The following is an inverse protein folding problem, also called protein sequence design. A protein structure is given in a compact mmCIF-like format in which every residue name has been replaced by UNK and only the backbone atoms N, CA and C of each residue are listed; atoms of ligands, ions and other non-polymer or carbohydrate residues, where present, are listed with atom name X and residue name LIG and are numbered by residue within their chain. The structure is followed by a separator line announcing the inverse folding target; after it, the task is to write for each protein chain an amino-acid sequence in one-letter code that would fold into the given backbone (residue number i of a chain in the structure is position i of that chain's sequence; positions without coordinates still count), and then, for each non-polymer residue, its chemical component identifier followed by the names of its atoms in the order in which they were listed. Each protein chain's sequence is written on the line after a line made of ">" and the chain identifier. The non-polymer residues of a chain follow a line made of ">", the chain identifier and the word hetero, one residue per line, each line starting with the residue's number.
data_IF_774120273857
#
_entry.id   IF_774120273857
#
_cell.length_a   1.000
_cell.length_b   1.000
_cell.length_c   1.000
_cell.angle_alpha   90.00
_cell.angle_beta   90.00
_cell.angle_gamma   90.00
#
_symmetry.space_group_name_H-M   'P 1'
#
loop_
_entity.id
_entity.type
_entity.pdbx_description
1 polymer ?
#
# COMPACT_ATOMS: atom_id res chain seq x y z
N UNK A 1 -25.59 6.00 43.92
CA UNK A 1 -24.19 5.31 44.68
C UNK A 1 -22.86 5.37 44.03
N UNK A 2 -22.26 6.04 44.61
CA UNK A 2 -21.65 7.13 44.23
C UNK A 2 -20.44 6.10 43.52
N UNK A 3 -19.96 6.16 42.19
CA UNK A 3 -18.81 4.92 41.54
C UNK A 3 -17.87 5.72 41.47
N UNK A 4 -17.27 6.29 42.96
CA UNK A 4 -16.02 6.78 43.54
C UNK A 4 -15.14 5.54 43.56
N UNK A 5 -13.80 5.48 43.05
CA UNK A 5 -13.36 3.77 43.41
C UNK A 5 -12.61 4.54 45.03
N UNK A 6 -12.69 3.63 45.64
CA UNK A 6 -11.92 3.78 47.32
C UNK A 6 -10.59 4.70 47.18
N UNK A 7 -10.48 5.87 47.74
CA UNK A 7 -9.49 6.67 48.02
C UNK A 7 -8.06 5.84 48.33
N UNK A 8 -8.10 4.86 48.67
CA UNK A 8 -7.24 4.03 49.39
C UNK A 8 -6.88 2.40 48.41
N UNK A 9 -6.81 3.07 47.09
CA UNK A 9 -6.41 1.35 46.28
C UNK A 9 -4.85 1.09 46.65
N UNK A 10 -4.51 -0.02 46.46
CA UNK A 10 -3.44 0.05 46.86
C UNK A 10 -2.18 -0.27 45.49
N UNK A 11 -1.38 0.20 45.65
CA UNK A 11 -0.49 0.40 44.66
C UNK A 11 -0.94 -0.99 43.83
N UNK A 12 -0.71 -1.05 42.52
CA UNK A 12 -0.25 -2.43 41.49
C UNK A 12 -1.97 -2.96 41.55
N UNK A 13 -2.98 -2.31 42.46
CA UNK A 13 -4.52 -2.60 42.26
C UNK A 13 -4.81 -1.91 40.87
N UNK A 14 -5.45 -3.49 40.36
CA UNK A 14 -6.58 -3.50 38.75
C UNK A 14 -7.36 -3.41 39.03
N UNK A 15 -8.70 -2.70 38.45
CA UNK A 15 -9.93 -2.83 38.14
C UNK A 15 -10.37 -2.67 36.53
N UNK A 16 -11.65 -2.72 36.37
CA UNK A 16 -12.63 -2.40 35.16
C UNK A 16 -13.10 -1.33 35.14
N UNK A 17 -12.84 -0.13 34.77
CA UNK A 17 -13.42 1.03 34.74
C UNK A 17 -14.76 0.69 33.67
N UNK A 18 -15.97 0.46 34.43
CA UNK A 18 -17.16 -0.18 33.49
C UNK A 18 -17.78 1.66 32.41
N UNK A 19 -16.96 2.94 32.68
CA UNK A 19 -17.35 3.62 32.30
C UNK A 19 -17.15 3.80 30.77
N UNK A 20 -15.61 3.42 30.98
CA UNK A 20 -15.02 3.31 29.54
C UNK A 20 -14.25 2.13 28.84
N UNK A 21 -15.13 0.62 29.78
CA UNK A 21 -14.92 -0.46 29.23
C UNK A 21 -12.87 -1.08 29.32
N UNK A 22 -12.28 -0.20 30.29
CA UNK A 22 -10.61 -0.45 30.26
C UNK A 22 -10.39 -1.06 31.53
N UNK A 23 -9.71 -1.80 31.43
CA UNK A 23 -8.70 -2.31 32.36
C UNK A 23 -7.86 -0.84 32.86
N UNK A 24 -7.56 -1.07 34.19
CA UNK A 24 -6.94 0.29 34.44
C UNK A 24 -5.93 -0.47 35.65
N UNK A 25 -4.79 0.16 36.37
CA UNK A 25 -4.00 -0.08 37.51
C UNK A 25 -3.74 1.32 37.96
N UNK A 26 -3.36 0.82 39.63
CA UNK A 26 -3.30 2.18 40.47
C UNK A 26 -1.95 2.25 40.32
N UNK A 27 -1.26 3.18 40.81
CA UNK A 27 0.17 3.69 40.50
C UNK A 27 0.58 4.90 40.88
N UNK A 28 1.25 5.18 41.94
CA UNK A 28 1.89 7.20 41.48
C UNK A 28 0.21 8.13 42.30
N UNK A 29 -0.55 7.16 43.03
CA UNK A 29 -1.50 7.61 43.64
C UNK A 29 -3.12 8.03 42.78
N UNK A 30 -2.81 7.52 41.49
CA UNK A 30 -3.85 7.84 40.31
C UNK A 30 -3.96 5.97 39.47
N UNK A 31 -5.07 6.47 38.78
CA UNK A 31 -5.30 5.26 37.93
C UNK A 31 -4.51 5.55 36.77
N UNK A 32 -3.74 4.56 36.03
CA UNK A 32 -3.79 4.73 34.74
C UNK A 32 -4.10 3.03 34.11
N UNK A 33 -4.42 3.82 32.21
CA UNK A 33 -5.02 3.18 32.05
C UNK A 33 -4.44 1.92 31.31
N UNK A 34 -4.70 0.22 31.59
CA UNK A 34 -4.04 -0.18 30.43
C UNK A 34 -3.81 -0.29 29.06
N UNK A 35 -3.05 0.19 28.06
CA UNK A 35 -3.32 -0.42 27.08
C UNK A 35 -3.19 -1.81 26.63
N UNK A 36 -4.22 -2.44 26.27
CA UNK A 36 -4.43 -4.26 26.22
C UNK A 36 -4.37 -3.97 24.49
N UNK A 37 -3.06 -3.97 24.15
CA UNK A 37 -2.83 -4.02 23.14
C UNK A 37 -3.07 -5.74 23.09
N UNK A 38 -3.72 -6.12 21.65
CA UNK A 38 -4.15 -7.42 21.32
C UNK A 38 -3.11 -7.82 20.31
N UNK A 39 -2.28 -8.82 20.87
CA UNK A 39 -1.17 -9.23 20.08
C UNK A 39 -2.15 -9.49 18.47
N UNK A 40 -1.52 -9.04 17.65
CA UNK A 40 -2.13 -9.26 16.34
C UNK A 40 -1.92 -11.01 16.31
N UNK A 41 -2.72 -12.13 16.52
CA UNK A 41 -2.60 -13.27 16.28
C UNK A 41 -2.30 -14.20 14.41
N UNK A 42 -1.87 -12.89 13.84
CA UNK A 42 -2.00 -12.57 12.53
C UNK A 42 -0.67 -13.28 12.05
N UNK A 43 0.33 -14.05 12.92
CA UNK A 43 1.84 -13.78 12.61
C UNK A 43 2.37 -13.30 12.43
N UNK A 44 2.27 -11.92 12.89
CA UNK A 44 3.04 -10.46 12.92
C UNK A 44 3.03 -9.89 11.55
N UNK A 45 3.83 -9.04 11.12
CA UNK A 45 3.71 -8.31 9.70
C UNK A 45 4.09 -9.15 8.59
N UNK A 46 3.14 -9.28 7.70
CA UNK A 46 3.16 -10.18 6.71
C UNK A 46 3.24 -9.11 5.05
N UNK A 47 4.00 -9.10 4.67
CA UNK A 47 4.32 -8.84 3.12
C UNK A 47 3.97 -9.74 2.17
N UNK A 48 3.32 -9.20 0.77
CA UNK A 48 2.98 -10.03 -0.20
C UNK A 48 3.74 -9.53 -1.83
N UNK A 49 4.26 -9.81 -2.11
CA UNK A 49 4.45 -9.51 -3.87
C UNK A 49 3.43 -10.18 -4.59
N UNK A 50 2.85 -9.79 -6.04
CA UNK A 50 1.81 -10.68 -6.29
C UNK A 50 2.27 -10.21 -8.07
N UNK A 51 2.69 -11.45 -8.83
CA UNK A 51 2.95 -11.27 -10.70
C UNK A 51 3.86 -10.54 -11.08
N UNK A 52 4.42 -10.54 -12.13
CA UNK A 52 5.08 -9.63 -12.69
C UNK A 52 5.42 -9.94 -13.75
N UNK A 53 6.42 -9.31 -14.29
CA UNK A 53 7.52 -9.43 -15.89
C UNK A 53 8.87 -9.31 -15.75
N UNK A 54 9.98 -10.40 -16.63
CA UNK A 54 9.43 -11.01 -17.96
C UNK A 54 8.57 -12.06 -17.69
N UNK A 55 7.76 -12.49 -18.84
CA UNK A 55 7.30 -13.67 -18.64
C UNK A 55 6.02 -14.17 -18.05
N UNK A 56 5.26 -12.50 -17.57
CA UNK A 56 4.49 -12.56 -16.98
C UNK A 56 4.06 -13.64 -15.49
N UNK A 57 3.92 -13.96 -14.66
CA UNK A 57 3.88 -15.01 -13.75
C UNK A 57 2.46 -14.64 -12.86
N UNK A 58 1.93 -15.77 -12.08
CA UNK A 58 0.62 -15.70 -11.34
C UNK A 58 1.45 -16.09 -10.48
N UNK A 59 2.64 -15.80 -9.94
CA UNK A 59 3.09 -16.26 -8.15
C UNK A 59 2.24 -15.03 -7.09
N UNK A 60 2.46 -15.86 -6.27
CA UNK A 60 2.17 -14.69 -4.75
C UNK A 60 3.33 -15.65 -3.94
N UNK A 61 4.11 -14.60 -3.76
CA UNK A 61 5.39 -14.61 -2.58
C UNK A 61 4.83 -13.81 -1.18
N UNK A 62 5.44 -14.17 0.08
CA UNK A 62 5.12 -13.92 1.40
C UNK A 62 6.69 -13.51 2.04
N UNK A 63 6.55 -12.64 2.45
CA UNK A 63 8.10 -12.39 3.39
C UNK A 63 7.27 -11.62 5.16
N UNK A 64 8.52 -11.60 5.58
CA UNK A 64 7.97 -11.48 7.19
C UNK A 64 8.73 -10.01 7.29
N UNK A 65 7.83 -8.85 7.45
CA UNK A 65 8.33 -7.46 7.30
C UNK A 65 9.20 -7.23 8.39
N UNK A 66 8.86 -8.23 9.50
CA UNK A 66 9.91 -7.54 11.00
C UNK A 66 10.94 -8.13 11.40
N UNK A 67 11.45 -9.33 10.57
CA UNK A 67 12.29 -10.31 10.92
C UNK A 67 13.35 -9.91 9.86
N UNK A 68 13.26 -9.78 8.07
CA UNK A 68 13.80 -9.79 7.56
C UNK A 68 13.98 -11.26 6.71
N UNK A 69 14.33 -11.27 5.77
CA UNK A 69 14.67 -12.93 4.77
C UNK A 69 14.26 -12.75 3.65
N UNK A 70 14.41 -13.85 2.93
CA UNK A 70 13.81 -13.93 1.60
C UNK A 70 12.69 -14.06 1.31
N UNK A 71 11.78 -14.41 0.09
CA UNK A 71 10.66 -14.49 -0.08
C UNK A 71 10.08 -16.04 0.05
N UNK A 72 9.00 -16.05 0.23
CA UNK A 72 8.82 -17.56 0.37
C UNK A 72 7.47 -17.89 -0.67
N UNK A 73 7.23 -18.81 -1.31
CA UNK A 73 6.05 -19.35 -2.04
C UNK A 73 5.01 -19.04 -1.03
N UNK A 74 3.44 -18.50 -1.29
CA UNK A 74 2.39 -18.66 -1.02
C UNK A 74 0.91 -18.96 -1.57
N UNK A 75 1.34 -19.01 -3.25
CA UNK A 75 0.25 -19.65 -3.96
C UNK A 75 -0.15 -19.10 -5.26
N UNK A 76 -1.24 -18.96 -5.74
CA UNK A 76 -0.76 -18.39 -7.01
C UNK A 76 -2.44 -17.13 -7.51
N UNK A 77 -1.91 -16.40 -8.40
CA UNK A 77 -3.13 -15.36 -8.98
C UNK A 77 -4.07 -16.44 -10.11
N UNK A 78 -5.45 -16.53 -10.27
CA UNK A 78 -6.11 -16.85 -11.56
C UNK A 78 -5.31 -17.54 -12.83
N UNK A 79 -4.56 -15.93 -13.13
CA UNK A 79 -3.63 -16.08 -14.44
C UNK A 79 -2.28 -14.81 -13.83
N UNK A 80 -1.61 -15.47 -15.12
CA UNK A 80 0.10 -14.99 -15.06
C UNK A 80 -0.48 -12.89 -15.20
N UNK A 81 0.29 -12.59 -14.69
CA UNK A 81 -0.13 -11.03 -15.04
C UNK A 81 0.62 -10.11 -14.05
N UNK A 82 1.19 -8.92 -14.75
CA UNK A 82 1.50 -7.55 -13.28
C UNK A 82 0.99 -6.49 -13.30
N UNK A 83 1.28 -5.42 -12.58
CA UNK A 83 1.01 -4.21 -12.63
C UNK A 83 -0.72 -4.05 -12.06
N UNK A 84 -0.97 -4.71 -10.97
CA UNK A 84 -1.95 -5.06 -10.06
C UNK A 84 -2.17 -3.93 -8.92
N UNK A 85 -3.27 -3.36 -8.82
CA UNK A 85 -2.86 -2.87 -7.46
C UNK A 85 -3.81 -3.60 -6.68
N UNK A 86 -3.22 -3.25 -5.37
CA UNK A 86 -3.68 -4.00 -3.90
C UNK A 86 -4.18 -3.29 -2.80
N UNK A 87 -5.28 -3.77 -2.48
CA UNK A 87 -5.53 -2.89 -1.14
C UNK A 87 -5.75 -4.41 0.21
N UNK A 88 -5.65 -4.30 1.16
CA UNK A 88 -5.77 -5.04 2.33
C UNK A 88 -6.31 -4.30 3.79
N UNK A 89 -6.48 -5.79 4.71
CA UNK A 89 -7.37 -5.21 6.08
C UNK A 89 -6.48 -6.42 6.61
N UNK A 90 -6.28 -6.56 7.93
CA UNK A 90 -5.57 -7.27 8.83
C UNK A 90 -5.37 -8.79 8.39
N UNK A 91 -6.39 -9.65 7.29
CA UNK A 91 -7.01 -10.52 7.32
C UNK A 91 -6.71 -10.92 5.83
N UNK A 92 -7.46 -10.31 5.15
CA UNK A 92 -7.69 -10.45 3.21
C UNK A 92 -6.64 -9.59 2.50
N UNK A 93 -6.46 -9.67 1.74
CA UNK A 93 -5.29 -8.91 0.53
C UNK A 93 -6.59 -9.07 -0.95
N UNK A 94 -7.02 -7.71 -1.25
CA UNK A 94 -7.56 -8.06 -2.51
C UNK A 94 -7.06 -7.55 -3.62
N UNK A 95 -7.01 -8.06 -4.47
CA UNK A 95 -6.00 -7.48 -6.14
C UNK A 95 -6.51 -7.02 -7.23
N UNK A 96 -6.36 -6.05 -7.99
CA UNK A 96 -7.18 -6.09 -8.96
C UNK A 96 -6.88 -5.30 -10.06
N UNK A 97 -7.49 -5.07 -11.40
CA UNK A 97 -6.18 -4.76 -12.58
C UNK A 97 -5.43 -5.38 -12.89
N UNK A 98 -4.68 -5.19 -14.26
CA UNK A 98 -3.90 -6.21 -14.47
C UNK A 98 -3.45 -5.77 -16.54
N UNK A 99 -2.07 -6.07 -16.57
CA UNK A 99 -1.31 -6.26 -17.83
C UNK A 99 -0.66 -7.55 -18.06
N UNK A 100 -0.70 -7.98 -19.22
CA UNK A 100 -0.67 -8.65 -20.21
C UNK A 100 -1.17 -10.14 -20.18
N UNK A 101 -1.81 -10.54 -19.62
CA UNK A 101 -2.67 -12.22 -19.98
C UNK A 101 -3.98 -12.58 -19.98
N UNK A 102 -4.08 -13.39 -20.38
CA UNK A 102 -3.70 -14.42 -21.48
C UNK A 102 -3.66 -13.79 -22.80
N UNK A 103 -4.77 -12.61 -23.23
CA UNK A 103 -4.91 -12.14 -23.94
C UNK A 103 -4.38 -10.58 -24.37
N UNK A 104 -3.73 -9.94 -24.10
CA UNK A 104 -3.08 -8.88 -23.92
C UNK A 104 -4.61 -7.27 -23.74
N UNK A 105 -5.40 -7.84 -23.25
CA UNK A 105 -6.14 -6.79 -22.86
C UNK A 105 -6.16 -6.57 -21.41
N UNK A 106 -6.60 -5.50 -20.31
CA UNK A 106 -7.08 -5.38 -18.93
C UNK A 106 -8.12 -6.17 -18.86
N UNK A 107 -8.07 -6.40 -17.28
CA UNK A 107 -9.45 -7.57 -17.44
C UNK A 107 -9.88 -6.34 -16.12
N UNK A 108 -11.20 -6.64 -15.58
CA UNK A 108 -11.86 -5.98 -14.92
C UNK A 108 -11.78 -6.78 -13.26
N UNK A 109 -11.27 -7.78 -13.03
CA UNK A 109 -11.56 -8.86 -12.60
C UNK A 109 -11.19 -8.50 -11.32
N UNK A 110 -11.85 -8.62 -9.55
CA UNK A 110 -10.93 -8.73 -8.78
C UNK A 110 -11.38 -9.70 -7.71
N UNK A 111 -9.71 -10.02 -7.35
CA UNK A 111 -9.22 -11.35 -6.39
C UNK A 111 -8.55 -11.03 -5.43
N UNK A 112 -8.84 -12.50 -4.48
CA UNK A 112 -8.11 -11.65 -2.87
C UNK A 112 -7.90 -12.85 -2.39
N UNK A 113 -6.89 -13.01 -1.52
CA UNK A 113 -6.34 -14.52 -0.93
C UNK A 113 -6.67 -13.65 0.98
N UNK A 114 -6.79 -15.18 1.32
CA UNK A 114 -6.99 -15.07 2.91
C UNK A 114 -5.29 -15.31 3.41
N UNK A 115 -4.97 -13.58 3.69
CA UNK A 115 -3.48 -13.66 4.30
C UNK A 115 -2.75 -14.87 5.31
N UNK A 116 -3.19 -15.22 6.30
CA UNK A 116 -3.46 -16.19 7.08
C UNK A 116 -3.05 -17.29 6.84
N UNK A 117 -3.66 -17.78 5.86
CA UNK A 117 -3.43 -19.23 4.91
C UNK A 117 -3.12 -19.29 3.39
N UNK A 118 -1.95 -20.05 3.09
CA UNK A 118 -1.26 -20.04 1.96
C UNK A 118 -2.60 -20.80 0.98
N UNK A 119 -2.37 -20.41 -0.17
CA UNK A 119 -3.16 -21.00 -1.27
C UNK A 119 -3.67 -19.77 -2.37
N UNK A 120 -4.26 -20.73 -3.19
CA UNK A 120 -4.29 -19.20 -4.54
C UNK A 120 -5.26 -18.16 -4.44
N UNK A 121 -5.53 -17.59 -5.07
CA UNK A 121 -6.95 -16.74 -5.03
C UNK A 121 -8.32 -17.29 -5.19
N UNK A 122 -8.85 -16.10 -4.88
CA UNK A 122 -10.29 -16.24 -5.36
C UNK A 122 -11.13 -14.83 -5.78
N UNK A 123 -12.50 -15.81 -6.60
CA UNK A 123 -12.85 -14.70 -7.00
C UNK A 123 -13.77 -13.54 -6.34
N UNK A 124 -13.73 -12.29 -6.20
CA UNK A 124 -13.85 -11.60 -5.26
C UNK A 124 -15.32 -10.29 -5.82
N UNK A 125 -15.03 -10.26 -7.02
CA UNK A 125 -16.09 -9.82 -8.19
C UNK A 125 -15.24 -8.76 -8.92
N UNK A 126 -16.18 -7.79 -9.69
CA UNK A 126 -15.56 -7.26 -10.68
C UNK A 126 -15.26 -5.13 -10.73
N UNK A 127 -14.31 -4.99 -11.44
CA UNK A 127 -14.20 -3.25 -11.64
C UNK A 127 -15.87 -2.83 -12.52
N UNK A 128 -15.78 -2.05 -12.48
CA UNK A 128 -16.60 -1.19 -13.62
C UNK A 128 -16.45 -1.21 -14.96
N UNK A 129 -14.94 -1.20 -14.86
CA UNK A 129 -14.07 -1.16 -16.29
C UNK A 129 -12.84 -2.08 -16.14
N UNK A 130 -12.49 -2.79 -17.41
CA UNK A 130 -11.10 -2.89 -16.91
C UNK A 130 -9.66 -1.89 -17.02
N UNK A 131 -8.84 -2.10 -16.18
CA UNK A 131 -7.99 -1.32 -15.93
C UNK A 131 -6.48 -1.78 -15.41
N UNK A 132 -5.23 -1.18 -15.58
CA UNK A 132 -4.05 -1.64 -15.12
C UNK A 132 -3.73 -0.30 -14.27
N UNK A 133 -2.31 -0.98 -13.57
CA UNK A 133 -1.44 0.44 -13.04
C UNK A 133 -2.61 1.19 -11.97
N UNK A 134 -3.79 0.58 -11.64
CA UNK A 134 -4.40 1.97 -10.13
C UNK A 134 -3.09 2.38 -9.29
N UNK A 135 -4.14 3.34 -8.85
CA UNK A 135 -3.48 4.06 -7.45
C UNK A 135 -4.69 3.45 -6.52
N UNK A 136 -3.75 2.37 -6.15
CA UNK A 136 -4.51 1.89 -4.33
C UNK A 136 -4.48 2.65 -3.20
N UNK A 137 -5.19 3.06 -2.73
CA UNK A 137 -5.74 3.24 -0.72
C UNK A 137 -6.67 2.81 -0.04
N UNK A 138 -6.10 2.47 1.44
CA UNK A 138 -7.32 2.12 1.60
C UNK A 138 -7.15 2.10 3.26
N UNK A 139 -8.90 2.08 3.83
CA UNK A 139 -8.91 2.06 5.69
C UNK A 139 -8.73 0.48 5.42
N UNK A 140 -9.02 -0.19 7.28
CA UNK A 140 -9.40 -1.24 7.56
C UNK A 140 -10.59 -2.03 7.04
N UNK A 141 -11.69 -1.29 6.49
CA UNK A 141 -12.84 -1.52 5.48
C UNK A 141 -13.19 -1.70 4.50
N UNK A 142 -12.61 -0.45 4.08
CA UNK A 142 -12.64 -0.32 2.02
C UNK A 142 -11.31 0.12 1.78
N UNK A 143 -11.30 -0.65 0.76
CA UNK A 143 -10.17 -0.65 -0.30
C UNK A 143 -10.92 0.51 -1.44
N UNK A 144 -10.19 1.60 -2.24
CA UNK A 144 -10.25 2.23 -3.07
C UNK A 144 -9.15 1.93 -3.95
N UNK A 145 -9.74 2.38 -5.39
CA UNK A 145 -8.85 2.50 -6.50
C UNK A 145 -8.61 3.46 -7.45
N UNK A 146 -8.24 4.17 -7.88
CA UNK A 146 -7.69 5.37 -8.41
C UNK A 146 -6.94 5.45 -9.40
N UNK A 147 -7.69 6.08 -10.45
CA UNK A 147 -7.01 6.01 -12.27
C UNK A 147 -6.73 4.95 -12.80
N UNK A 148 -5.44 5.04 -13.10
CA UNK A 148 -5.11 3.68 -14.26
C UNK A 148 -5.46 3.83 -15.59
N UNK A 149 -5.05 2.36 -16.53
CA UNK A 149 -5.54 2.83 -17.63
C UNK A 149 -6.09 1.47 -18.40
N UNK A 150 -7.30 2.28 -18.95
CA UNK A 150 -8.19 0.97 -19.65
C UNK A 150 -8.05 0.40 -20.38
N UNK A 151 -7.03 1.16 -21.60
CA UNK A 151 -6.26 0.24 -22.81
C UNK A 151 -4.91 0.12 -22.67
N UNK A 152 -4.79 -1.56 -23.07
CA UNK A 152 -3.52 -2.17 -23.05
C UNK A 152 -2.57 -1.56 -23.97
N UNK A 153 -1.37 -1.12 -23.35
CA UNK A 153 -0.20 -0.86 -24.04
C UNK A 153 -0.35 0.80 -24.05
N UNK A 154 -1.28 1.83 -23.60
CA UNK A 154 -1.24 2.91 -24.24
C UNK A 154 -1.68 4.00 -23.04
N UNK A 155 -1.19 4.42 -22.55
CA UNK A 155 -1.28 6.02 -21.72
C UNK A 155 -2.52 6.78 -22.25
N UNK A 156 -2.73 6.67 -23.88
CA UNK A 156 -3.87 7.76 -23.92
C UNK A 156 -5.52 6.86 -23.29
N UNK A 157 -5.16 5.70 -22.85
CA UNK A 157 -6.61 5.16 -22.00
C UNK A 157 -6.77 5.54 -20.64
N UNK A 158 -5.80 6.31 -20.00
CA UNK A 158 -6.06 6.96 -19.01
C UNK A 158 -7.01 7.56 -18.36
N UNK A 159 -7.74 7.05 -16.76
CA UNK A 159 -8.69 7.13 -16.67
C UNK A 159 -8.85 8.19 -15.02
N UNK A 160 -9.88 9.16 -14.94
CA UNK A 160 -9.85 9.60 -13.64
C UNK A 160 -10.73 9.22 -12.53
N UNK A 161 -11.24 8.00 -13.16
CA UNK A 161 -12.61 7.34 -12.00
C UNK A 161 -11.79 6.34 -10.59
N UNK A 162 -12.42 6.47 -9.50
CA UNK A 162 -12.59 6.43 -8.49
C UNK A 162 -13.39 5.09 -7.83
N UNK A 163 -12.83 4.25 -7.98
CA UNK A 163 -13.93 3.26 -7.16
C UNK A 163 -13.86 2.40 -6.09
N UNK A 164 -14.14 1.80 -5.37
CA UNK A 164 -14.36 1.06 -4.09
C UNK A 164 -14.62 -0.32 -3.74
N UNK A 165 -14.17 -1.17 -2.97
CA UNK A 165 -15.06 -1.87 -2.38
C UNK A 165 -14.94 -2.18 -0.93
N UNK A 166 -15.99 -2.77 -0.13
CA UNK A 166 -15.91 -3.46 1.41
C UNK A 166 -14.86 -5.03 1.03
N UNK A 167 -13.57 -4.65 1.66
CA UNK A 167 -12.69 -5.64 2.48
C UNK A 167 -13.44 -7.07 2.33
N UNK A 168 -14.21 -6.97 3.61
CA UNK A 168 -14.52 -8.28 3.84
C UNK A 168 -15.97 -8.63 3.01
N UNK A 169 -16.73 -8.13 2.31
CA UNK A 169 -18.02 -8.16 1.64
C UNK A 169 -17.23 -8.51 0.17
N UNK A 170 -17.87 -9.75 -0.18
CA UNK A 170 -17.43 -10.24 -2.14
C UNK A 170 -18.61 -9.54 -2.79
N UNK A 171 -18.08 -9.32 -4.06
CA UNK A 171 -19.09 -8.34 -5.06
C UNK A 171 -18.56 -7.33 -5.71
N UNK A 172 -18.85 -6.24 -6.51
CA UNK A 172 -18.41 -5.58 -7.32
C UNK A 172 -18.28 -4.35 -6.77
N UNK A 173 -17.31 -3.60 -7.46
CA UNK A 173 -16.68 -2.04 -7.13
C UNK A 173 -18.26 -1.34 -6.97
N UNK A 174 -17.97 -0.11 -6.34
CA UNK A 174 -18.97 1.08 -6.18
C UNK A 174 -18.23 2.25 -6.62
N UNK A 175 -18.71 3.36 -7.52
CA UNK A 175 -18.20 4.53 -7.89
C UNK A 175 -18.01 5.21 -6.04
N UNK A 176 -16.71 6.17 -6.17
CA UNK A 176 -16.57 6.71 -5.29
C UNK A 176 -16.19 8.48 -5.59
N UNK A 177 -15.92 8.65 -6.57
CA UNK A 177 -15.86 9.87 -7.47
C UNK A 177 -14.66 9.58 -8.33
N UNK A 178 -13.87 11.15 -8.42
CA UNK A 178 -13.06 11.31 -9.39
C UNK A 178 -11.98 12.06 -9.35
N UNK A 179 -10.48 11.73 -9.53
CA UNK A 179 -9.41 12.63 -9.60
C UNK A 179 -9.86 13.72 -10.46
N UNK A 180 -9.09 14.59 -9.78
CA UNK A 180 -8.74 16.15 -10.54
C UNK A 180 -8.32 15.93 -11.38
N UNK A 181 -7.02 15.02 -11.32
CA UNK A 181 -5.89 14.99 -12.60
C UNK A 181 -6.18 13.18 -13.22
N UNK A 182 -6.33 13.08 -14.38
CA UNK A 182 -6.09 11.56 -15.00
C UNK A 182 -4.89 11.33 -14.54
N UNK A 183 -4.46 10.26 -14.10
CA UNK A 183 -3.36 9.59 -13.60
C UNK A 183 -3.18 7.80 -13.54
N UNK A 184 -1.93 7.74 -13.77
CA UNK A 184 -1.70 5.74 -13.99
C UNK A 184 -0.44 5.75 -13.52
N UNK A 185 0.49 4.91 -12.88
CA UNK A 185 1.80 4.62 -12.67
C UNK A 185 2.05 5.60 -11.48
N UNK A 186 1.54 5.68 -10.88
CA UNK A 186 1.79 6.42 -9.74
C UNK A 186 1.87 5.18 -8.29
N UNK A 187 1.89 6.23 -7.33
CA UNK A 187 1.93 5.17 -5.97
C UNK A 187 0.66 5.90 -5.00
N UNK A 188 -0.53 4.95 -4.39
CA UNK A 188 -0.62 4.73 -3.22
C UNK A 188 -0.76 4.26 -1.73
N UNK A 189 -0.82 5.15 -1.17
CA UNK A 189 -0.52 4.87 0.77
C UNK A 189 -1.36 5.31 1.26
N UNK A 190 -1.72 5.01 2.48
CA UNK A 190 -2.74 5.55 3.36
C UNK A 190 -2.40 5.59 4.80
N UNK A 191 -3.35 6.45 5.60
CA UNK A 191 -3.88 6.54 7.14
C UNK A 191 -4.90 5.83 7.09
N UNK A 192 -5.53 5.76 8.39
CA UNK A 192 -7.02 5.03 8.58
C UNK A 192 -7.94 5.95 7.64
N UNK A 193 -7.70 7.37 7.72
CA UNK A 193 -8.81 8.08 7.62
C UNK A 193 -8.20 9.03 6.37
N UNK A 194 -7.01 8.72 5.67
CA UNK A 194 -6.50 9.57 4.25
C UNK A 194 -6.51 8.23 3.71
N UNK A 195 -6.19 8.53 2.17
CA UNK A 195 -5.49 7.85 1.19
C UNK A 195 -5.00 8.44 0.02
N UNK A 196 -4.03 8.31 -0.05
CA UNK A 196 -2.85 9.35 -0.86
C UNK A 196 -2.43 8.95 -2.27
N UNK A 197 -2.62 9.57 -3.37
CA UNK A 197 -1.60 9.20 -4.40
C UNK A 197 -0.74 10.41 -4.64
N UNK A 198 0.14 9.88 -5.42
CA UNK A 198 1.49 10.50 -5.31
C UNK A 198 2.37 9.98 -6.98
N UNK A 199 2.30 11.44 -7.88
CA UNK A 199 3.37 11.11 -9.17
C UNK A 199 2.17 10.70 -9.82
N UNK A 200 2.94 9.67 -11.34
CA UNK A 200 2.17 9.21 -12.56
C UNK A 200 2.23 9.48 -13.38
N UNK A 201 1.75 8.94 -14.32
CA UNK A 201 1.54 9.58 -15.71
C UNK A 201 0.27 10.41 -16.12
N UNK A 202 0.46 11.27 -17.12
CA UNK A 202 -0.92 11.68 -17.36
C UNK A 202 -0.91 12.25 -18.59
N UNK A 203 -1.80 11.74 -19.78
CA UNK A 203 -1.80 11.73 -21.19
C UNK A 203 -1.65 12.91 -22.14
N UNK A 204 -2.32 14.08 -20.73
CA UNK A 204 -3.09 14.92 -21.32
C UNK A 204 -1.73 16.39 -21.17
N UNK A 205 -0.50 16.00 -20.21
CA UNK A 205 0.41 16.73 -19.64
C UNK A 205 2.20 16.01 -20.48
N UNK A 206 1.86 14.95 -20.87
CA UNK A 206 3.04 14.78 -21.52
C UNK A 206 4.31 14.41 -20.83
N UNK A 207 3.55 13.56 -19.63
CA UNK A 207 4.92 13.33 -18.79
C UNK A 207 4.70 13.06 -17.17
N UNK A 208 5.60 13.15 -16.50
CA UNK A 208 5.69 12.66 -14.89
C UNK A 208 5.06 13.84 -14.70
N UNK A 209 4.62 13.18 -13.62
CA UNK A 209 3.41 14.33 -12.58
C UNK A 209 4.29 14.12 -11.22
N UNK A 210 4.50 15.57 -10.72
CA UNK A 210 4.89 16.17 -8.87
C UNK A 210 3.34 15.97 -8.71
N UNK A 211 2.65 16.24 -8.96
CA UNK A 211 1.09 16.05 -8.10
C UNK A 211 0.96 14.97 -6.93
N UNK A 212 0.41 15.45 -6.32
CA UNK A 212 0.02 14.88 -4.90
C UNK A 212 -1.84 14.86 -4.43
N UNK A 213 -2.18 13.66 -4.59
CA UNK A 213 -3.72 14.03 -4.02
C UNK A 213 -4.37 13.55 -3.10
N UNK A 214 -5.20 13.83 -2.60
CA UNK A 214 -6.17 12.54 -1.31
C UNK A 214 -7.13 12.58 -1.36
N UNK A 215 -8.40 11.73 -1.27
CA UNK A 215 -9.47 11.80 -0.22
C UNK A 215 -9.33 11.23 1.04
N UNK A 216 -10.42 11.29 1.39
CA UNK A 216 -10.73 11.42 2.39
C UNK A 216 -11.29 9.28 2.55
N UNK A 217 -11.27 8.79 2.73
CA UNK A 217 -11.56 7.20 2.40
C UNK A 217 -12.54 6.86 2.97
N UNK A 218 -13.42 7.25 4.10
CA UNK A 218 -14.65 6.65 4.51
C UNK A 218 -16.31 8.37 3.86
N UNK A 219 -15.94 8.56 3.20
CA UNK A 219 -16.63 9.43 2.28
C UNK A 219 -16.66 9.66 1.35
N UNK A 220 -17.06 9.51 0.29
CA UNK A 220 -17.26 9.70 -1.47
C UNK A 220 -17.30 11.19 -1.69
N UNK A 221 -16.42 11.57 -2.72
CA UNK A 221 -16.25 12.57 -3.35
C UNK A 221 -14.89 12.41 -4.18
N UNK A 222 -14.46 13.73 -4.93
CA UNK A 222 -13.67 13.76 -5.53
C UNK A 222 -12.58 13.86 -4.79
N UNK A 223 -11.00 13.78 -5.40
CA UNK A 223 -9.55 14.26 -4.99
C UNK A 223 -9.56 15.32 -4.71
N UNK A 224 -8.90 15.99 -3.80
CA UNK A 224 -8.37 17.18 -2.85
C UNK A 224 -6.90 17.34 -3.09
N UNK A 225 -6.46 18.44 -3.81
CA UNK A 225 -4.89 18.87 -3.82
C UNK A 225 -4.27 18.66 -2.53
N UNK A 226 -2.75 17.92 -2.50
CA UNK A 226 -2.50 17.33 -1.19
C UNK A 226 -0.79 18.58 -0.94
N UNK A 227 -0.05 18.72 -2.61
CA UNK A 227 1.20 19.14 -2.43
C UNK A 227 1.83 18.83 -3.31
N UNK A 228 3.09 18.84 -3.86
CA UNK A 228 4.02 18.18 -4.53
C UNK A 228 4.97 17.57 -4.38
N UNK A 229 5.74 16.68 -5.12
CA UNK A 229 7.15 15.87 -4.86
C UNK A 229 7.76 17.18 -5.57
N UNK A 230 9.58 16.96 -4.83
CA UNK A 230 9.98 17.59 -5.11
C UNK A 230 10.62 16.88 -6.41
N UNK A 231 10.33 15.69 -7.11
CA UNK A 231 11.14 15.50 -7.94
C UNK A 231 9.59 14.33 -8.81
N UNK A 232 9.29 14.59 -9.56
CA UNK A 232 8.41 14.41 -10.28
C UNK A 232 8.23 12.22 -10.21
N UNK A 233 8.02 11.58 -10.32
CA UNK A 233 7.71 10.35 -10.13
C UNK A 233 7.17 9.63 -11.10
N UNK A 234 6.88 8.86 -11.93
CA UNK A 234 6.29 8.25 -12.42
C UNK A 234 6.72 6.41 -13.23
N UNK A 235 5.86 5.49 -13.60
CA UNK A 235 6.40 4.32 -13.66
C UNK A 235 6.79 3.71 -12.40
N UNK A 236 5.96 3.77 -11.52
CA UNK A 236 6.02 2.96 -10.13
C UNK A 236 4.80 1.62 -10.51
N UNK A 237 4.97 0.71 -9.69
CA UNK A 237 4.07 0.00 -9.10
C UNK A 237 3.20 0.71 -8.18
N UNK A 238 1.95 0.35 -8.56
CA UNK A 238 0.91 1.08 -7.67
C UNK A 238 1.01 1.25 -6.22
N UNK A 239 1.47 0.26 -5.54
CA UNK A 239 1.64 0.36 -3.89
C UNK A 239 2.74 0.99 -3.54
N UNK A 240 3.26 1.33 -2.79
CA UNK A 240 4.05 2.14 -1.98
C UNK A 240 3.98 1.58 -0.19
N UNK A 241 5.07 2.33 0.17
CA UNK A 241 5.06 1.84 1.82
C UNK A 241 4.47 3.11 2.78
N UNK A 242 3.62 2.42 4.00
CA UNK A 242 3.36 4.17 4.84
C UNK A 242 3.15 2.98 6.07
N UNK A 243 2.99 3.99 6.88
CA UNK A 243 2.68 3.80 8.55
C UNK A 243 1.65 4.98 8.68
N UNK A 244 0.36 4.47 9.49
CA UNK A 244 -0.22 5.33 9.91
C UNK A 244 -0.08 7.45 9.89
N UNK A 245 0.99 7.45 10.15
CA UNK A 245 1.56 8.94 10.38
C UNK A 245 2.37 9.39 8.58
N UNK A 246 3.39 8.70 8.47
CA UNK A 246 4.12 8.91 7.10
C UNK A 246 4.31 7.97 6.06
N UNK A 247 3.74 8.67 4.87
CA UNK A 247 4.10 7.74 3.64
C UNK A 247 5.76 7.94 3.04
N UNK A 248 5.99 7.15 2.36
CA UNK A 248 7.32 7.46 1.47
C UNK A 248 6.92 7.29 0.17
N UNK A 249 7.78 7.43 -0.99
CA UNK A 249 7.32 7.53 -1.99
C UNK A 249 8.54 7.19 -2.99
N UNK A 250 9.03 6.14 -3.71
CA UNK A 250 10.07 5.88 -4.37
C UNK A 250 10.20 6.81 -6.09
N UNK A 251 11.39 7.69 -5.88
CA UNK A 251 11.71 7.85 -7.39
C UNK A 251 12.09 6.65 -8.55
N UNK A 252 11.47 6.72 -9.39
CA UNK A 252 11.88 4.88 -9.82
C UNK A 252 12.50 5.63 -11.51
N UNK A 253 11.98 6.95 -12.00
CA UNK A 253 11.93 7.09 -13.62
C UNK A 253 12.41 8.90 -13.62
N UNK A 254 12.94 9.97 -14.25
CA UNK A 254 12.84 10.90 -14.38
C UNK A 254 12.77 10.66 -15.93
N UNK A 255 12.41 12.18 -16.44
CA UNK A 255 12.49 12.55 -17.66
C UNK A 255 13.29 12.20 -18.72
N UNK A 256 14.14 11.51 -18.47
CA UNK A 256 15.40 10.95 -19.09
C UNK A 256 15.88 10.25 -19.38
N UNK A 257 14.81 9.78 -19.24
CA UNK A 257 15.18 7.66 -18.82
C UNK A 257 16.12 7.47 -17.69
N UNK A 258 16.21 8.37 -16.85
CA UNK A 258 17.90 7.89 -16.07
C UNK A 258 16.93 7.40 -14.62
N UNK A 259 17.31 5.90 -14.27
CA UNK A 259 17.18 5.47 -12.74
C UNK A 259 17.73 6.20 -11.74
N UNK A 260 16.18 6.64 -10.87
CA UNK A 260 16.31 6.99 -9.60
C UNK A 260 16.36 6.21 -8.66
N UNK A 261 16.80 6.55 -6.93
CA UNK A 261 16.98 5.92 -6.08
C UNK A 261 16.71 6.98 -5.31
N UNK A 262 16.18 7.99 -5.05
CA UNK A 262 15.59 8.48 -4.23
C UNK A 262 14.43 8.46 -3.81
N UNK A 263 14.73 8.61 -2.28
CA UNK A 263 13.03 8.19 -1.31
C UNK A 263 12.67 9.46 -1.33
N UNK A 264 10.86 9.58 -1.16
CA UNK A 264 10.74 11.12 -1.15
C UNK A 264 9.31 10.85 0.26
N UNK A 265 8.99 11.34 1.17
CA UNK A 265 8.04 11.41 1.84
C UNK A 265 7.28 12.44 2.29
N UNK A 266 5.74 12.20 2.62
CA UNK A 266 5.27 13.42 3.26
C UNK A 266 4.69 13.07 4.84
N UNK A 267 4.10 13.64 5.58
CA UNK A 267 3.25 13.79 6.70
C UNK A 267 1.95 13.56 6.31
N UNK A 268 1.07 12.08 6.31
CA UNK A 268 -0.32 11.74 5.55
C UNK A 268 -1.17 12.75 6.26
N UNK A 269 -1.49 13.37 7.62
CA UNK A 269 -1.90 13.95 8.34
C UNK A 269 -2.62 15.77 8.32
N UNK A 270 -1.39 15.62 7.04
CA UNK A 270 -0.77 17.48 7.06
C UNK A 270 -0.83 17.68 5.58
N UNK A 271 -1.83 18.46 4.91
CA UNK A 271 -1.22 18.85 3.11
C UNK A 271 0.06 19.46 3.04
N UNK A 272 0.71 19.81 2.25
CA UNK A 272 2.32 20.09 1.77
C UNK A 272 3.14 18.92 1.03
N UNK A 273 4.00 19.69 0.54
CA UNK A 273 5.05 19.61 -0.69
C UNK A 273 5.61 17.96 0.39
N UNK A 274 6.39 17.19 -0.62
CA UNK A 274 7.26 16.21 -0.13
C UNK A 274 8.22 16.65 0.16
N UNK A 275 9.04 15.72 1.18
CA UNK A 275 10.17 16.38 1.83
C UNK A 275 11.60 14.72 0.87
N UNK A 276 12.82 15.16 0.99
CA UNK A 276 13.96 13.98 1.04
C UNK A 276 13.64 13.34 2.16
N UNK A 277 13.50 11.63 1.82
CA UNK A 277 13.74 11.09 3.26
C UNK A 277 15.15 9.90 3.06
N UNK A 278 15.56 9.93 1.84
CA UNK A 278 17.08 9.44 1.62
C UNK A 278 17.10 8.10 0.00
N UNK A 279 17.71 7.46 0.31
CA UNK A 279 18.28 6.73 -1.32
C UNK A 279 17.56 5.35 -0.85
N UNK A 280 17.04 4.51 -1.92
CA UNK A 280 17.03 3.70 -2.43
C UNK A 280 18.79 2.48 -2.45
N UNK A 281 19.36 1.10 -2.78
CA UNK A 281 20.27 0.68 -2.48
C UNK A 281 20.87 0.93 -4.14
N UNK A 282 19.75 1.11 -5.16
CA UNK A 282 19.72 1.57 -6.28
C UNK A 282 18.83 2.15 -7.27
N UNK A 283 18.73 2.64 -8.15
CA UNK A 283 18.01 3.50 -8.92
C UNK A 283 17.28 2.10 -9.90
N UNK A 284 16.19 2.06 -10.03
CA UNK A 284 14.73 1.23 -10.81
C UNK A 284 13.83 1.88 -11.57
N UNK A 285 13.47 1.05 -11.92
CA UNK A 285 11.68 1.33 -12.15
C UNK A 285 11.06 0.24 -11.85
N UNK A 286 9.50 0.25 -12.07
CA UNK A 286 8.15 -0.20 -11.10
C UNK A 286 8.83 -0.78 -9.75
N UNK A 287 9.59 0.11 -8.99
CA UNK A 287 9.40 -0.53 -7.51
C UNK A 287 8.21 -0.28 -6.62
N UNK A 288 7.63 -1.52 -6.19
CA UNK A 288 6.96 -1.28 -4.99
C UNK A 288 7.19 -1.57 -3.82
N UNK A 289 5.86 -1.29 -2.74
CA UNK A 289 6.22 -1.10 -1.77
C UNK A 289 5.50 -2.01 -0.62
N UNK A 290 5.81 -2.39 0.72
CA UNK A 290 4.83 -2.83 1.63
C UNK A 290 5.24 -2.34 2.76
N UNK A 291 4.45 -2.38 4.04
CA UNK A 291 5.22 -1.78 5.25
C UNK A 291 4.38 -2.76 6.72
N UNK A 292 5.11 -2.40 7.27
CA UNK A 292 4.92 -2.64 8.63
C UNK A 292 4.36 -0.91 9.32
N UNK A 293 4.36 -0.94 10.95
CA UNK A 293 4.14 0.49 11.59
C UNK A 293 5.40 0.73 11.12
N UNK A 294 6.79 0.59 11.80
CA UNK A 294 7.96 0.47 11.71
C UNK A 294 8.83 0.65 10.26
N UNK A 295 8.02 -0.58 9.83
CA UNK A 295 9.29 -0.79 8.45
C UNK A 295 8.57 -0.48 7.22
N UNK A 296 9.28 0.40 5.97
CA UNK A 296 8.83 -0.07 4.87
C UNK A 296 9.82 -1.13 4.03
N UNK A 297 9.26 -2.15 3.32
CA UNK A 297 9.99 -2.69 2.32
C UNK A 297 9.85 -2.29 1.18
N UNK A 298 10.67 -2.30 0.49
CA UNK A 298 10.56 -2.08 -1.42
C UNK A 298 10.65 -3.21 -1.80
N UNK A 299 10.39 -3.95 -2.76
CA UNK A 299 10.79 -4.72 -3.86
C UNK A 299 11.26 -3.95 -5.07
N UNK A 300 12.91 -3.91 -5.05
CA UNK A 300 13.45 -2.91 -6.27
C UNK A 300 14.49 -3.42 -7.25
N UNK A 301 13.59 -3.79 -8.16
CA UNK A 301 13.63 -4.21 -9.69
C UNK A 301 15.26 -3.99 -10.52
N UNK A 302 15.79 -3.43 -9.86
CA UNK A 302 17.18 -2.49 -10.41
C UNK A 302 16.62 -1.87 -12.09
N UNK A 303 17.52 -2.24 -12.83
CA UNK A 303 17.54 -1.93 -14.22
C UNK A 303 17.08 -3.24 -15.13
N UNK A 304 18.23 -3.84 -15.64
CA UNK A 304 18.04 -5.53 -16.23
C UNK A 304 18.26 -6.82 -15.72
N UNK A 305 19.00 -6.66 -15.06
CA UNK A 305 19.35 -7.58 -13.90
C UNK A 305 19.61 -7.45 -12.61
N UNK A 306 19.40 -8.72 -11.86
CA UNK A 306 19.18 -8.91 -10.54
C UNK A 306 17.68 -8.34 -9.91
N UNK A 307 16.73 -8.11 -10.64
CA UNK A 307 15.21 -8.37 -9.92
C UNK A 307 14.64 -8.71 -8.94
N UNK A 308 15.56 -9.67 -8.48
CA UNK A 308 15.15 -10.39 -7.09
C UNK A 308 14.83 -9.00 -5.76
N UNK A 309 15.87 -7.90 -5.79
CA UNK A 309 16.45 -7.10 -4.55
C UNK A 309 15.06 -6.65 -3.73
N UNK A 310 14.87 -7.47 -2.30
CA UNK A 310 14.23 -6.79 -1.53
C UNK A 310 15.16 -5.58 -0.62
N UNK A 311 14.55 -4.35 -0.34
CA UNK A 311 15.31 -3.58 0.59
C UNK A 311 14.56 -2.44 1.31
N UNK A 312 14.40 -2.39 2.82
CA UNK A 312 13.95 -1.51 3.51
C UNK A 312 14.53 -0.42 4.24
N UNK A 313 14.07 0.57 4.79
CA UNK A 313 14.08 1.62 5.40
C UNK A 313 12.72 2.00 6.75
N UNK A 314 13.76 2.41 7.75
CA UNK A 314 12.71 2.56 8.69
C UNK A 314 11.72 3.98 8.76
N UNK A 315 10.91 3.79 8.50
CA UNK A 315 9.41 4.96 8.33
C UNK A 315 9.98 6.23 9.03
N UNK A 316 9.67 5.97 10.43
CA UNK A 316 10.24 7.58 10.97
C UNK A 316 11.93 7.64 11.33
N UNK A 317 12.43 7.20 10.56
CA UNK A 317 13.38 7.89 10.87
C UNK A 317 14.57 8.58 9.49
N UNK A 318 14.62 9.12 8.81
CA UNK A 318 15.43 9.59 7.49
C UNK A 318 17.12 8.67 7.70
N UNK A 319 17.00 8.10 6.40
CA UNK A 319 18.71 7.35 6.19
C UNK A 319 17.96 6.87 4.62
N UNK A 320 19.06 6.22 4.29
CA UNK A 320 19.04 5.20 2.92
C UNK A 320 18.54 3.99 3.49
N UNK A 321 17.81 3.32 2.64
CA UNK A 321 17.52 1.93 2.74
C UNK A 321 18.54 1.05 2.92
N UNK A 322 18.39 -0.16 3.60
CA UNK A 322 19.47 -1.43 3.86
C UNK A 322 18.80 -2.71 2.65
N UNK A 323 19.42 -3.64 3.26
CA UNK A 323 19.31 -4.80 2.14
C UNK A 323 18.40 -5.65 3.39
N UNK A 324 17.28 -6.28 2.76
CA UNK A 324 16.08 -7.03 3.15
C UNK A 324 16.24 -8.38 3.01
N UNK A 325 16.78 -8.85 1.74
CA UNK A 325 16.55 -10.25 1.62
C UNK A 325 16.25 -10.12 -0.68
N UNK A 326 15.61 -11.36 -0.91
CA UNK A 326 15.65 -11.47 -1.72
C UNK A 326 14.03 -12.18 -1.94
N UNK A 327 13.03 -12.10 -3.58
CA UNK A 327 12.09 -12.78 -4.01
C UNK A 327 12.66 -13.79 -4.75
N UNK A 328 12.16 -14.88 -4.82
CA UNK A 328 12.19 -16.30 -5.42
C UNK A 328 12.87 -16.15 -7.11
N UNK A 329 12.76 -15.17 -7.64
CA UNK A 329 12.35 -15.07 -9.26
C UNK A 329 12.83 -13.42 -9.39
N UNK A 330 13.33 -13.45 -10.44
CA UNK A 330 14.06 -12.58 -11.53
C UNK A 330 12.85 -11.78 -11.80
N UNK A 331 12.49 -10.92 -11.71
CA UNK A 331 11.26 -9.99 -11.98
C UNK A 331 10.74 -8.98 -11.52
N UNK A 332 10.30 -7.67 -12.55
CA UNK A 332 9.61 -6.59 -12.22
C UNK A 332 8.11 -6.57 -12.52
N UNK A 333 8.00 -5.15 -12.12
CA UNK A 333 6.54 -4.65 -12.42
C UNK A 333 5.48 -5.83 -11.34
N UNK A 334 6.15 -6.04 -10.40
CA UNK A 334 5.15 -6.71 -8.73
C UNK A 334 4.09 -5.95 -8.66
N UNK A 335 3.92 -6.11 -7.61
CA UNK A 335 2.33 -5.83 -6.96
C UNK A 335 2.59 -6.02 -6.03
N UNK A 336 2.54 -5.18 -4.71
CA UNK A 336 2.83 -5.65 -3.25
C UNK A 336 1.62 -4.89 -2.45
N UNK A 337 1.93 -5.64 -0.74
CA UNK A 337 0.36 -5.44 -0.39
C UNK A 337 1.21 -5.95 1.40
N UNK A 338 0.25 -5.89 2.39
CA UNK A 338 0.71 -5.78 3.72
C UNK A 338 -0.23 -6.15 4.62
N UNK A 339 -0.58 -6.96 5.53
CA UNK A 339 -1.33 -6.95 6.48
C UNK A 339 -1.38 -5.83 8.10
N UNK A 340 -0.03 -5.02 7.51
CA UNK A 340 0.13 -4.25 8.61
C UNK A 340 0.21 -2.75 8.42
N UNK A 341 0.18 -1.91 7.02
CA UNK A 341 0.02 -0.99 6.51
C UNK A 341 -0.36 0.21 6.99
N UNK A 342 0.05 1.23 6.79
CA UNK A 342 -0.53 2.48 7.64
C UNK A 342 -2.36 2.97 6.88
N UNK A 343 -2.87 2.26 6.71
CA UNK A 343 -4.49 2.18 6.59
C UNK A 343 -4.96 1.88 7.55
N UNK A 344 -4.37 0.49 8.63
CA UNK A 344 -4.96 -0.09 9.51
C UNK A 344 -5.11 0.19 11.15
#
# INVERSE_FOLDING_TARGET
>A
MSNQPPIEAPQGAIRLNTDTQRLEFFAQDRWYEMATDTPTLNGGARGFILGGYPGFTDRIERIQIDTGGNGVDFGNLAYATSLKGNVSDRTRLCTFGDYGAPDTTVTNSIEFITMATEGDTVDFGDMSEGRYSPQPVNNSTRGVYMGGTNVYNSISGTINNIEFITIQSTGNSVDFGDMTTKTSTGQGFSSPTRGVTAGGTNPSGGGRQSLIQFITTSTLGNTEDFGDLVIAAAFTCANTASNSIRGLITNNNTASSTYQNTIQFVTIATTGDASDFGDLIRGSEWCCGMASPTRAVFHNPGGNSDQEYLEYSQIMTLGNSVDFGDITQDISRTSAGSNAHGGL
#
